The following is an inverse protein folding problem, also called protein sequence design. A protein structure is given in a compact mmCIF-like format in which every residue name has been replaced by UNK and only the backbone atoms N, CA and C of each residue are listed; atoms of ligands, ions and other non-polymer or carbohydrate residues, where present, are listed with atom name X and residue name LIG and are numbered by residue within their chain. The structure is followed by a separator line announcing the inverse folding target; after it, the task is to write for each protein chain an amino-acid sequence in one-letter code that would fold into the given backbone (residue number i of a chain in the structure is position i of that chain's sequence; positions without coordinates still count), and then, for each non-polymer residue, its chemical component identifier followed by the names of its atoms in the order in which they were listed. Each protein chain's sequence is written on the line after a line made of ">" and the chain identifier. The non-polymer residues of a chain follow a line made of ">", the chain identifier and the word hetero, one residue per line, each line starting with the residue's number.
data_IF_880987137363
#
_entry.id   IF_880987137363
#
_cell.length_a   1.000
_cell.length_b   1.000
_cell.length_c   1.000
_cell.angle_alpha   90.00
_cell.angle_beta   90.00
_cell.angle_gamma   90.00
#
_symmetry.space_group_name_H-M   'P 1'
#
loop_
_entity.id
_entity.type
_entity.pdbx_description
1 polymer ?
#
# COMPACT_ATOMS: atom_id res chain seq x y z
N UNK A 1 10.97 22.93 10.77
CA UNK A 1 9.64 23.54 10.22
C UNK A 1 9.17 21.56 10.10
N UNK A 2 7.76 21.05 11.08
CA UNK A 2 7.29 20.20 10.44
C UNK A 2 6.15 20.60 10.53
N UNK A 3 5.83 20.27 9.14
CA UNK A 3 4.49 20.93 8.30
C UNK A 3 3.57 19.81 8.99
N UNK A 4 2.34 19.55 9.54
CA UNK A 4 1.44 18.81 10.47
C UNK A 4 0.31 18.87 8.98
N UNK A 5 0.73 17.78 8.30
CA UNK A 5 -0.90 17.62 7.32
C UNK A 5 -1.89 17.29 8.07
N UNK A 6 -3.03 17.93 7.62
CA UNK A 6 -4.11 17.50 8.09
C UNK A 6 -4.88 16.31 7.31
N UNK A 7 -4.43 15.23 7.65
CA UNK A 7 -5.47 14.14 7.03
C UNK A 7 -6.81 13.96 6.81
N UNK A 8 -7.23 14.22 5.20
CA UNK A 8 -8.41 14.07 4.98
C UNK A 8 -9.75 12.96 5.34
N UNK A 9 -10.87 13.10 6.24
CA UNK A 9 -11.48 11.47 6.43
C UNK A 9 -11.57 11.10 6.01
N UNK A 10 -11.33 10.98 4.51
CA UNK A 10 -11.66 10.04 3.24
C UNK A 10 -10.01 9.48 2.91
N UNK A 11 -8.87 9.72 3.43
CA UNK A 11 -7.70 9.44 3.06
C UNK A 11 -6.93 8.67 4.38
N UNK A 12 -6.29 7.92 4.55
CA UNK A 12 -5.94 6.51 5.51
C UNK A 12 -4.59 6.65 5.07
N UNK A 13 -4.08 7.00 6.24
CA UNK A 13 -2.29 6.23 5.79
C UNK A 13 -1.77 5.83 7.08
N UNK A 14 -1.05 4.48 6.99
CA UNK A 14 -0.62 3.53 7.89
C UNK A 14 0.18 4.10 8.67
N UNK A 15 0.25 4.19 10.22
CA UNK A 15 1.17 4.44 11.13
C UNK A 15 2.61 4.62 10.51
N UNK A 16 2.52 3.42 9.78
CA UNK A 16 4.54 3.27 9.30
C UNK A 16 5.03 4.47 7.90
N UNK A 17 4.12 4.33 7.42
CA UNK A 17 4.22 5.61 6.28
C UNK A 17 3.93 7.03 7.13
N UNK A 18 3.51 7.02 7.99
CA UNK A 18 2.94 8.71 8.78
C UNK A 18 4.32 8.78 9.20
N UNK A 19 4.68 7.73 10.22
CA UNK A 19 6.13 8.21 10.86
C UNK A 19 7.25 8.16 9.87
N UNK A 20 7.15 7.21 8.94
CA UNK A 20 8.69 7.58 7.32
C UNK A 20 8.26 9.02 6.98
N UNK A 21 7.12 9.60 6.87
CA UNK A 21 6.90 10.96 6.06
C UNK A 21 7.25 12.07 7.12
N UNK A 22 6.53 11.98 8.18
CA UNK A 22 7.07 13.08 9.41
C UNK A 22 8.37 13.23 9.53
N UNK A 23 9.28 11.69 9.63
CA UNK A 23 10.48 11.72 10.09
C UNK A 23 11.56 12.06 8.36
N UNK A 24 10.77 12.31 7.36
CA UNK A 24 11.80 12.26 6.26
C UNK A 24 12.11 11.22 5.53
N UNK A 25 12.00 10.24 6.03
CA UNK A 25 12.38 8.84 5.41
C UNK A 25 11.98 8.46 3.89
N UNK A 26 12.13 7.98 3.26
CA UNK A 26 12.21 7.68 2.00
C UNK A 26 11.37 6.22 2.03
N UNK A 27 9.96 7.01 1.48
CA UNK A 27 8.75 6.30 0.94
C UNK A 27 8.55 5.75 -0.81
N UNK A 28 8.17 4.36 -0.57
CA UNK A 28 8.18 4.44 -2.14
C UNK A 28 6.63 3.82 -2.04
N UNK A 29 5.82 4.68 -3.04
CA UNK A 29 4.49 4.12 -3.39
C UNK A 29 4.54 2.84 -4.32
N UNK A 30 3.55 2.12 -4.18
CA UNK A 30 3.14 0.94 -4.76
C UNK A 30 1.88 0.95 -5.64
N UNK A 31 1.20 0.16 -6.61
CA UNK A 31 -0.22 0.32 -6.85
C UNK A 31 -0.61 -1.38 -6.56
N UNK A 32 -2.07 -0.73 -6.56
CA UNK A 32 -2.87 -2.12 -6.61
C UNK A 32 -3.55 -2.57 -7.68
N UNK A 33 -3.31 -1.97 -8.60
CA UNK A 33 -3.50 -2.88 -10.39
C UNK A 33 -3.14 -4.08 -10.15
N UNK A 34 -1.95 -4.19 -10.35
CA UNK A 34 -1.46 -5.35 -10.50
C UNK A 34 -1.44 -6.38 -9.72
N UNK A 35 -2.29 -6.18 -8.53
CA UNK A 35 -2.43 -7.32 -7.33
C UNK A 35 -3.85 -7.51 -7.89
N UNK A 36 -4.64 -6.77 -8.44
CA UNK A 36 -6.21 -7.82 -8.19
C UNK A 36 -6.37 -7.98 -10.11
N UNK A 37 -5.91 -7.18 -10.88
CA UNK A 37 -6.08 -7.51 -12.28
C UNK A 37 -4.73 -7.91 -13.34
N UNK A 38 -3.53 -7.56 -12.47
CA UNK A 38 -2.24 -7.65 -13.46
C UNK A 38 -1.44 -9.13 -13.51
N UNK A 39 -1.66 -9.77 -11.90
CA UNK A 39 -1.14 -11.45 -11.83
C UNK A 39 -2.14 -12.69 -11.28
N UNK A 40 -2.07 -13.60 -11.26
CA UNK A 40 -3.32 -14.63 -10.77
C UNK A 40 -3.39 -15.08 -9.58
N UNK A 41 -4.16 -14.97 -8.75
CA UNK A 41 -4.01 -15.32 -7.50
C UNK A 41 -3.15 -17.01 -7.36
N UNK A 42 -2.55 -17.19 -6.20
CA UNK A 42 -1.80 -16.58 -5.17
C UNK A 42 -0.39 -15.44 -5.63
N UNK A 43 0.08 -15.57 -7.03
CA UNK A 43 1.39 -15.35 -7.65
C UNK A 43 1.15 -13.54 -7.34
N UNK A 44 -0.10 -12.86 -7.28
CA UNK A 44 -0.57 -11.31 -7.04
C UNK A 44 -0.07 -11.04 -5.64
N UNK A 45 -0.49 -11.75 -4.94
CA UNK A 45 -0.12 -11.93 -3.62
C UNK A 45 1.48 -11.76 -3.07
N UNK A 46 1.72 -12.69 -3.12
CA UNK A 46 3.27 -13.41 -3.52
C UNK A 46 4.42 -11.87 -3.79
N UNK A 47 3.88 -11.48 -5.16
CA UNK A 47 4.69 -10.65 -5.79
C UNK A 47 4.85 -9.14 -4.96
N UNK A 48 3.30 -8.87 -4.85
CA UNK A 48 3.16 -8.14 -3.75
C UNK A 48 4.09 -7.61 -2.73
N UNK A 49 3.68 -8.34 -2.25
CA UNK A 49 4.69 -8.90 -0.52
C UNK A 49 6.66 -8.56 -0.60
N UNK A 50 6.84 -9.47 -1.63
CA UNK A 50 8.13 -9.77 -2.22
C UNK A 50 8.55 -7.90 -2.80
N UNK A 51 8.03 -7.10 -3.42
CA UNK A 51 8.23 -6.13 -3.99
C UNK A 51 8.42 -5.16 -2.77
N UNK A 52 7.05 -5.18 -1.92
CA UNK A 52 7.38 -4.64 -0.42
C UNK A 52 8.45 -4.99 0.69
N UNK A 53 8.91 -6.13 0.32
CA UNK A 53 10.22 -6.58 1.18
C UNK A 53 12.07 -6.21 0.45
N UNK A 54 11.72 -6.01 -0.50
CA UNK A 54 12.79 -5.42 -1.92
C UNK A 54 12.60 -4.33 -1.41
N UNK A 55 11.69 -3.18 -1.43
CA UNK A 55 12.01 -1.62 -1.14
C UNK A 55 12.33 -1.74 -0.04
N UNK A 56 12.29 -2.13 1.70
CA UNK A 56 12.50 -1.95 2.24
C UNK A 56 14.15 -2.98 2.85
N UNK A 57 14.07 -3.91 1.74
CA UNK A 57 16.05 -4.34 1.79
C UNK A 57 16.64 -3.10 1.28
N UNK A 58 16.28 -1.80 0.30
CA UNK A 58 17.13 -0.36 -0.30
C UNK A 58 17.00 0.05 1.15
N UNK A 59 16.54 0.42 1.75
CA UNK A 59 16.11 1.25 3.43
C UNK A 59 14.64 1.99 3.45
N UNK A 60 13.93 1.91 2.18
CA UNK A 60 12.75 2.64 1.85
C UNK A 60 11.43 1.91 2.68
N UNK A 61 10.40 2.77 2.99
CA UNK A 61 9.05 2.19 3.76
C UNK A 61 8.01 2.05 2.03
N UNK A 62 7.60 1.07 2.09
CA UNK A 62 6.66 1.11 1.03
C UNK A 62 5.58 1.42 1.60
N UNK A 63 5.06 1.93 0.57
CA UNK A 63 3.21 2.64 0.94
C UNK A 63 2.46 1.59 -0.73
N UNK A 64 1.78 0.52 -0.41
CA UNK A 64 0.90 0.04 -1.00
C UNK A 64 -0.16 0.68 -1.25
N UNK A 65 -0.64 1.33 -2.46
CA UNK A 65 -1.63 2.01 -2.07
C UNK A 65 -3.12 1.86 -2.81
N UNK A 66 -4.06 1.64 -2.42
CA UNK A 66 -5.78 1.35 -2.90
C UNK A 66 -6.77 1.92 -2.39
N UNK A 67 -8.16 1.77 -2.78
CA UNK A 67 -9.09 1.88 -2.06
C UNK A 67 -9.91 1.12 -1.16
N UNK A 68 -9.63 0.94 0.34
CA UNK A 68 -10.16 0.18 1.23
C UNK A 68 -11.61 0.50 1.96
N UNK A 69 -12.53 -0.31 1.93
CA UNK A 69 -13.83 0.08 2.07
C UNK A 69 -14.39 1.67 1.90
N UNK A 70 -13.93 1.88 0.83
CA UNK A 70 -14.15 3.80 0.12
C UNK A 70 -13.02 4.56 1.22
N UNK A 71 -12.12 4.15 1.47
CA UNK A 71 -11.25 5.56 1.87
C UNK A 71 -9.72 4.96 0.76
N UNK A 72 -9.07 5.91 0.21
CA UNK A 72 -7.50 5.76 -0.55
C UNK A 72 -6.67 5.51 0.86
N UNK A 73 -6.17 4.47 0.81
CA UNK A 73 -5.28 3.90 1.75
C UNK A 73 -3.98 3.89 1.27
N UNK A 74 -2.97 4.75 2.02
CA UNK A 74 -1.63 4.40 1.75
C UNK A 74 -0.66 3.35 2.61
N UNK A 75 -0.15 2.57 2.06
CA UNK A 75 0.38 1.54 2.79
C UNK A 75 -0.72 0.22 3.73
N UNK A 76 -0.80 -0.92 2.76
CA UNK A 76 -1.96 -1.50 2.80
C UNK A 76 -1.29 -2.69 4.21
N UNK A 77 -2.09 -3.54 5.31
CA UNK A 77 -1.67 -4.57 5.43
C UNK A 77 -1.43 -5.89 4.63
N UNK A 78 -0.85 -6.33 5.61
CA UNK A 78 -0.65 -8.14 4.56
C UNK A 78 -2.56 -8.98 4.37
N UNK A 79 -3.39 -8.22 4.97
CA UNK A 79 -4.48 -9.03 4.94
C UNK A 79 -5.55 -7.94 4.18
N UNK A 80 -5.30 -6.75 3.77
CA UNK A 80 -5.51 -5.85 2.62
C UNK A 80 -5.16 -6.54 1.57
N UNK A 81 -3.73 -6.46 1.28
CA UNK A 81 -3.52 -7.00 -0.02
C UNK A 81 -3.65 -8.75 -0.26
N UNK A 82 -4.28 -9.33 0.78
CA UNK A 82 -4.31 -10.56 0.48
C UNK A 82 -5.90 -10.69 -0.13
N UNK A 83 -6.87 -10.06 0.55
CA UNK A 83 -8.23 -9.71 0.09
C UNK A 83 -8.13 -9.01 -0.98
N UNK A 84 -7.48 -7.82 -1.65
CA UNK A 84 -7.23 -7.59 -3.03
C UNK A 84 -6.28 -9.03 -3.82
N UNK A 85 -6.07 -9.48 -3.47
CA UNK A 85 -5.02 -11.16 -4.28
C UNK A 85 -6.21 -11.50 -4.51
N UNK A 86 -7.30 -12.28 -3.65
CA UNK A 86 -8.12 -13.20 -3.50
C UNK A 86 -9.23 -12.84 -4.59
N UNK A 87 -9.48 -11.37 -4.14
CA UNK A 87 -10.80 -10.43 -5.21
C UNK A 87 -10.96 -10.59 -6.54
N UNK A 88 -9.49 -10.01 -7.44
CA UNK A 88 -9.20 -9.87 -8.08
C UNK A 88 -9.95 -9.62 -9.01
N UNK A 89 -10.15 -9.54 -10.10
CA UNK A 89 -11.55 -9.37 -11.33
C UNK A 89 -12.41 -8.55 -10.78
N UNK A 90 -13.02 -8.98 -9.46
CA UNK A 90 -14.28 -8.59 -9.00
C UNK A 90 -13.47 -7.29 -8.20
N UNK A 91 -12.64 -6.99 -8.03
CA UNK A 91 -12.12 -5.38 -7.65
C UNK A 91 -12.47 -4.39 -8.67
N UNK A 92 -12.89 -3.10 -8.12
CA UNK A 92 -13.24 -2.05 -9.29
C UNK A 92 -11.45 -1.94 -9.32
N UNK A 93 -11.72 -1.50 -10.62
CA UNK A 93 -10.90 -0.66 -11.68
C UNK A 93 -10.55 0.76 -11.28
#
# INVERSE_FOLDING_TARGET
>A
MTSTFAVPGYLSISPEVQHALHHQLPVVALESTIISHGMPYPDNVATALKVEAEVRAHGAVPATVAIVEGKLTAGLSPADIEMLGKHGPSVAK
#
